data_IF_315640719921
#
_entry.id   IF_315640719921
#
_cell.length_a   1.000
_cell.length_b   1.000
_cell.length_c   1.000
_cell.angle_alpha   90.00
_cell.angle_beta   90.00
_cell.angle_gamma   90.00
#
_symmetry.space_group_name_H-M   'P 1'
#
loop_
_entity.id
_entity.type
_entity.pdbx_description
1 polymer ?
#
# COMPACT_ATOMS: atom_id res chain seq x y z
N UNK A 1 31.95 63.56 2.30
CA UNK A 1 31.03 63.59 1.16
C UNK A 1 31.74 62.24 0.68
N UNK A 2 30.74 60.72 1.25
CA UNK A 2 31.10 59.77 0.60
C UNK A 2 30.83 59.74 -0.10
N UNK A 3 31.05 59.18 -1.73
CA UNK A 3 30.09 58.98 -2.73
C UNK A 3 29.72 57.37 -3.02
N UNK A 4 28.33 57.55 -3.35
CA UNK A 4 27.11 56.99 -3.00
C UNK A 4 27.55 55.75 -4.34
N UNK A 5 28.32 55.82 -5.29
CA UNK A 5 29.04 54.41 -6.12
C UNK A 5 30.24 53.46 -5.55
N UNK A 6 30.29 53.87 -4.01
CA UNK A 6 31.37 52.98 -3.64
C UNK A 6 30.81 51.93 -2.91
N UNK A 7 29.15 52.79 -2.20
CA UNK A 7 28.64 51.67 -1.81
C UNK A 7 28.11 50.50 -1.90
N UNK A 8 27.79 50.44 -3.52
CA UNK A 8 27.03 49.65 -4.01
C UNK A 8 28.25 48.82 -4.80
N UNK A 9 29.29 48.90 -5.02
CA UNK A 9 30.24 48.72 -5.47
C UNK A 9 30.93 47.27 -4.56
N UNK A 10 30.55 48.19 -3.00
CA UNK A 10 31.02 47.19 -1.96
C UNK A 10 29.73 46.10 -1.70
N UNK A 11 28.81 46.39 -2.01
CA UNK A 11 27.73 45.08 -1.60
C UNK A 11 27.58 44.35 -2.79
N UNK A 12 27.83 45.21 -4.23
CA UNK A 12 28.04 43.68 -5.19
C UNK A 12 29.51 42.68 -5.28
N UNK A 13 30.20 43.65 -4.79
CA UNK A 13 31.50 42.76 -3.88
C UNK A 13 30.93 41.56 -2.82
N UNK A 14 30.21 41.70 -1.70
CA UNK A 14 30.01 41.03 -0.93
C UNK A 14 28.83 40.17 -1.21
N UNK A 15 27.69 40.11 -2.32
CA UNK A 15 26.71 39.43 -3.00
C UNK A 15 27.75 38.53 -3.80
N UNK A 16 28.74 39.19 -4.63
CA UNK A 16 29.56 37.61 -5.31
C UNK A 16 30.07 37.21 -4.35
N UNK A 17 30.96 37.77 -3.42
CA UNK A 17 31.47 36.33 -2.31
C UNK A 17 30.91 36.04 -1.77
N UNK A 18 29.29 36.27 -1.34
CA UNK A 18 28.53 35.26 -1.33
C UNK A 18 28.25 34.03 -1.90
N UNK A 19 28.03 34.42 -2.60
CA UNK A 19 27.36 33.52 -4.06
C UNK A 19 28.97 32.66 -4.49
N UNK A 20 30.11 33.46 -4.47
CA UNK A 20 31.02 31.88 -4.37
C UNK A 20 31.23 30.95 -3.64
N UNK A 21 30.87 31.97 -2.30
CA UNK A 21 30.88 30.81 -1.42
C UNK A 21 30.20 29.91 -1.05
N UNK A 22 29.05 30.24 -1.63
CA UNK A 22 27.99 29.36 -1.82
C UNK A 22 28.15 27.81 -2.81
N UNK A 23 28.73 28.65 -4.26
CA UNK A 23 29.06 28.20 -5.20
C UNK A 23 30.07 27.00 -5.02
N UNK A 24 30.88 27.40 -4.21
CA UNK A 24 31.97 26.73 -3.40
C UNK A 24 31.50 25.56 -2.80
N UNK A 25 30.76 25.77 -1.56
CA UNK A 25 30.14 24.99 -0.96
C UNK A 25 28.99 24.04 -1.46
N UNK A 26 28.66 24.06 -2.90
CA UNK A 26 28.13 23.10 -3.37
C UNK A 26 28.54 22.39 -4.48
N UNK A 27 30.29 22.66 -4.38
CA UNK A 27 31.22 21.77 -5.25
C UNK A 27 31.84 21.12 -4.53
N UNK A 28 31.88 21.10 -3.36
CA UNK A 28 32.46 20.37 -2.16
C UNK A 28 31.28 19.60 -1.59
N UNK A 29 30.15 19.74 -1.58
CA UNK A 29 28.81 18.65 -1.28
C UNK A 29 28.53 17.83 -2.46
N UNK A 30 28.94 18.25 -4.03
CA UNK A 30 29.09 17.56 -5.09
C UNK A 30 29.94 16.85 -4.96
N UNK A 31 31.40 16.62 -4.48
CA UNK A 31 32.67 16.31 -4.62
C UNK A 31 32.23 15.51 -3.72
N UNK A 32 31.86 15.60 -2.44
CA UNK A 32 31.15 14.50 -1.36
C UNK A 32 30.84 13.56 -1.85
N UNK A 33 29.89 13.88 -2.71
CA UNK A 33 28.91 12.87 -2.97
C UNK A 33 29.19 12.17 -4.34
N UNK A 34 30.07 12.58 -4.80
CA UNK A 34 30.46 12.00 -6.14
C UNK A 34 31.52 10.80 -5.82
N UNK A 35 32.28 10.98 -4.18
CA UNK A 35 33.02 10.35 -3.67
C UNK A 35 32.60 9.33 -2.58
N UNK A 36 31.37 9.58 -2.28
CA UNK A 36 30.26 8.67 -1.28
C UNK A 36 29.95 7.62 -2.67
N UNK A 37 29.27 7.58 -4.10
CA UNK A 37 29.18 7.14 -5.01
C UNK A 37 30.25 6.01 -5.60
N UNK A 38 31.22 6.88 -5.75
CA UNK A 38 32.20 6.27 -6.59
C UNK A 38 32.75 4.97 -5.29
N UNK A 39 32.71 5.22 -3.91
CA UNK A 39 32.89 4.55 -3.26
C UNK A 39 31.61 2.90 -2.80
N UNK A 40 30.33 3.77 -3.14
CA UNK A 40 29.06 2.85 -3.43
C UNK A 40 29.21 1.97 -4.32
N UNK A 41 29.50 2.50 -5.87
CA UNK A 41 30.08 1.81 -7.28
C UNK A 41 30.99 0.79 -6.84
N UNK A 42 31.99 1.35 -6.33
CA UNK A 42 33.04 0.19 -5.94
C UNK A 42 33.06 -1.20 -4.88
N UNK A 43 31.90 -0.49 -4.06
CA UNK A 43 31.39 -1.99 -2.97
C UNK A 43 30.65 -2.54 -3.69
N UNK A 44 30.09 -2.19 -4.45
CA UNK A 44 28.91 -2.88 -5.50
C UNK A 44 29.72 -3.89 -6.28
N UNK A 45 30.73 -3.32 -7.58
CA UNK A 45 31.31 -3.91 -7.71
C UNK A 45 32.46 -4.91 -7.14
N UNK A 46 32.76 -5.03 -5.72
CA UNK A 46 33.18 -5.67 -4.91
C UNK A 46 32.25 -6.82 -5.12
N UNK A 47 31.06 -6.59 -4.37
CA UNK A 47 30.36 -7.51 -4.14
C UNK A 47 29.91 -8.39 -5.06
N UNK A 48 29.82 -7.63 -6.50
CA UNK A 48 29.34 -8.38 -7.65
C UNK A 48 30.71 -9.62 -8.14
N UNK A 49 31.78 -9.29 -7.84
CA UNK A 49 33.19 -9.83 -8.13
C UNK A 49 33.32 -11.13 -6.89
N UNK A 50 32.80 -10.91 -5.52
CA UNK A 50 32.77 -11.66 -4.72
C UNK A 50 31.48 -12.80 -4.98
N UNK A 51 30.34 -11.95 -5.40
CA UNK A 51 28.89 -13.18 -5.91
C UNK A 51 29.63 -14.04 -7.61
N UNK A 52 30.30 -13.97 -8.30
CA UNK A 52 30.25 -14.01 -9.25
C UNK A 52 31.41 -15.38 -9.27
N UNK A 53 32.41 -15.53 -8.12
CA UNK A 53 33.54 -15.93 -7.39
C UNK A 53 33.01 -17.30 -6.73
N UNK A 54 31.67 -16.49 -5.93
CA UNK A 54 30.74 -17.80 -4.96
C UNK A 54 29.84 -18.72 -6.21
N UNK A 55 29.68 -17.90 -6.74
CA UNK A 55 28.56 -18.42 -8.18
C UNK A 55 29.72 -19.73 -9.01
N UNK A 56 31.03 -19.71 -9.44
CA UNK A 56 31.80 -19.84 -10.28
C UNK A 56 32.08 -21.72 -9.49
N UNK A 57 32.78 -21.01 -8.18
CA UNK A 57 32.94 -22.22 -7.33
C UNK A 57 31.94 -23.35 -6.43
N UNK A 58 30.59 -22.75 -6.77
CA UNK A 58 29.46 -23.64 -6.85
C UNK A 58 29.02 -24.49 -8.29
N UNK A 59 29.56 -24.01 -9.17
CA UNK A 59 29.18 -24.34 -10.44
C UNK A 59 30.25 -25.39 -10.80
N UNK A 60 31.29 -24.83 -10.42
CA UNK A 60 32.71 -25.89 -10.25
C UNK A 60 32.65 -27.21 -9.10
N UNK A 61 32.13 -26.87 -7.74
CA UNK A 61 31.69 -28.13 -6.54
C UNK A 61 30.85 -28.89 -7.42
N UNK A 62 29.63 -28.85 -8.22
CA UNK A 62 28.83 -29.29 -8.71
C UNK A 62 28.97 -30.02 -9.87
N UNK A 63 30.07 -29.66 -10.31
CA UNK A 63 30.38 -30.34 -11.90
C UNK A 63 31.82 -31.56 -10.81
N UNK A 64 32.69 -31.11 -10.13
CA UNK A 64 33.17 -32.33 -9.50
C UNK A 64 32.42 -33.10 -8.31
N UNK A 65 31.06 -33.05 -8.15
CA UNK A 65 30.32 -33.72 -7.67
C UNK A 65 29.37 -34.77 -8.52
N UNK A 66 29.12 -34.07 -9.58
CA UNK A 66 29.31 -35.21 -11.19
C UNK A 66 29.65 -36.11 -11.40
N UNK A 67 31.42 -35.36 -11.57
CA UNK A 67 32.50 -36.12 -12.14
C UNK A 67 32.81 -37.45 -10.87
N UNK A 68 32.31 -37.13 -9.85
CA UNK A 68 32.67 -38.16 -8.57
C UNK A 68 31.62 -39.00 -8.79
N UNK A 69 30.50 -38.71 -8.93
CA UNK A 69 29.49 -39.91 -8.91
C UNK A 69 29.18 -40.55 -10.02
N UNK A 70 30.06 -40.09 -11.42
CA UNK A 70 29.92 -40.55 -12.63
C UNK A 70 31.18 -41.80 -12.60
N UNK A 71 32.40 -41.22 -11.91
CA UNK A 71 33.25 -42.01 -11.61
C UNK A 71 32.96 -43.33 -10.88
N UNK A 72 32.18 -42.69 -9.65
CA UNK A 72 31.64 -43.96 -8.23
C UNK A 72 31.11 -44.70 -9.05
N UNK A 73 29.56 -44.56 -9.78
CA UNK A 73 28.83 -45.21 -10.53
C UNK A 73 29.57 -46.56 -11.72
N UNK A 74 30.84 -45.59 -12.46
CA UNK A 74 31.53 -46.32 -13.52
C UNK A 74 32.57 -47.37 -13.05
N UNK A 75 33.16 -47.27 -11.47
CA UNK A 75 33.35 -48.29 -10.91
C UNK A 75 33.18 -49.42 -10.40
N UNK A 76 31.34 -48.87 -9.75
CA UNK A 76 30.49 -49.60 -9.33
C UNK A 76 29.87 -51.05 -10.71
N UNK A 77 29.71 -50.23 -11.67
CA UNK A 77 29.41 -51.36 -12.96
C UNK A 77 30.45 -51.53 -13.65
N UNK A 78 31.79 -51.89 -13.30
CA UNK A 78 32.75 -52.48 -13.65
C UNK A 78 33.30 -53.71 -12.24
N UNK A 79 32.78 -53.31 -11.29
CA UNK A 79 33.19 -54.25 -10.35
C UNK A 79 31.80 -55.22 -10.30
N UNK A 80 30.84 -54.82 -10.60
CA UNK A 80 29.47 -56.29 -10.84
C UNK A 80 29.48 -57.01 -12.13
N UNK A 81 30.79 -56.60 -12.98
CA UNK A 81 31.03 -57.18 -14.62
C UNK A 81 31.56 -58.78 -13.99
N UNK A 82 32.14 -58.16 -12.45
CA UNK A 82 33.52 -59.57 -11.80
C UNK A 82 32.45 -60.61 -10.91
N UNK A 83 31.01 -60.30 -10.75
CA UNK A 83 30.20 -60.83 -9.53
C UNK A 83 28.40 -61.43 -10.25
N UNK A 84 28.94 -62.43 -10.68
CA UNK A 84 27.46 -63.16 -11.24
C UNK A 84 26.01 -62.94 -10.59
N UNK A 85 25.48 -62.21 -9.69
CA UNK A 85 24.86 -62.54 -8.61
C UNK A 85 23.33 -61.79 -8.96
N UNK A 86 22.11 -61.91 -9.72
CA UNK A 86 21.25 -61.70 -10.22
C UNK A 86 20.76 -60.42 -9.02
N UNK A 87 20.60 -61.06 -7.60
CA UNK A 87 20.41 -59.83 -6.66
C UNK A 87 20.55 -59.11 -6.66
N UNK A 88 22.51 -58.55 -6.63
CA UNK A 88 23.21 -57.60 -6.27
C UNK A 88 22.99 -56.37 -7.91
N UNK A 89 22.72 -57.34 -8.70
CA UNK A 89 22.70 -55.76 -9.72
C UNK A 89 21.37 -55.43 -9.79
N UNK A 90 19.93 -56.36 -9.53
CA UNK A 90 18.83 -55.34 -8.77
C UNK A 90 18.64 -54.39 -8.02
N UNK A 91 19.06 -54.78 -6.80
CA UNK A 91 19.74 -53.69 -5.97
C UNK A 91 20.41 -52.24 -6.38
N UNK A 92 21.48 -52.46 -7.06
CA UNK A 92 22.28 -51.71 -7.48
C UNK A 92 21.29 -50.89 -9.04
N UNK A 93 21.08 -51.03 -9.59
CA UNK A 93 19.47 -50.78 -10.70
C UNK A 93 18.67 -49.75 -9.56
N UNK A 94 18.35 -50.06 -8.55
CA UNK A 94 17.21 -49.66 -7.62
C UNK A 94 17.97 -48.51 -7.21
N UNK A 95 19.22 -48.64 -6.54
CA UNK A 95 19.73 -47.57 -6.21
C UNK A 95 20.52 -46.54 -6.90
N UNK A 96 20.74 -46.68 -8.35
CA UNK A 96 21.24 -45.94 -9.23
C UNK A 96 19.88 -44.89 -10.03
N UNK A 97 18.96 -45.85 -10.03
CA UNK A 97 16.90 -45.18 -9.98
C UNK A 97 17.21 -44.04 -8.87
N UNK A 98 17.03 -44.48 -7.50
CA UNK A 98 17.08 -43.84 -6.24
C UNK A 98 17.76 -42.68 -6.82
N UNK A 99 19.10 -42.55 -6.92
CA UNK A 99 19.92 -41.46 -6.95
C UNK A 99 19.87 -40.99 -7.74
N UNK A 100 19.72 -41.36 -9.11
CA UNK A 100 19.25 -40.16 -10.59
C UNK A 100 18.02 -39.61 -10.41
N UNK A 101 16.75 -40.06 -9.61
CA UNK A 101 15.58 -39.46 -8.84
C UNK A 101 15.94 -38.82 -7.89
N UNK A 102 16.82 -38.90 -7.04
CA UNK A 102 17.37 -37.52 -6.30
C UNK A 102 17.91 -36.12 -6.76
N UNK A 103 19.03 -37.49 -7.97
CA UNK A 103 19.76 -35.25 -8.53
C UNK A 103 18.80 -34.82 -9.23
N UNK A 104 18.05 -35.35 -9.81
CA UNK A 104 16.27 -34.94 -10.71
C UNK A 104 15.93 -33.91 -10.42
N UNK A 105 15.32 -34.34 -8.48
CA UNK A 105 14.44 -33.47 -7.75
C UNK A 105 15.55 -32.23 -7.08
N UNK A 106 16.70 -32.31 -6.93
CA UNK A 106 17.67 -31.31 -6.36
C UNK A 106 18.06 -30.57 -7.33
N UNK A 107 18.12 -31.18 -8.77
CA UNK A 107 18.42 -30.25 -10.14
C UNK A 107 17.09 -29.10 -10.43
N UNK A 108 15.71 -29.75 -10.15
CA UNK A 108 14.16 -28.92 -10.31
C UNK A 108 14.53 -27.71 -8.98
N UNK A 109 15.33 -27.98 -7.66
CA UNK A 109 14.66 -27.23 -6.72
C UNK A 109 15.89 -26.51 -7.32
N UNK A 110 17.12 -26.60 -7.53
CA UNK A 110 18.38 -24.87 -7.89
C UNK A 110 17.59 -24.58 -8.49
N UNK A 111 16.86 -25.24 -9.73
CA UNK A 111 16.19 -24.58 -11.11
C UNK A 111 15.26 -23.29 -10.62
N UNK A 112 14.02 -24.15 -9.22
CA UNK A 112 13.29 -23.22 -8.77
C UNK A 112 14.05 -22.08 -7.78
N UNK A 113 15.07 -22.17 -6.94
CA UNK A 113 15.80 -21.37 -6.30
C UNK A 113 16.35 -20.31 -7.05
N UNK A 114 16.75 -20.64 -8.09
CA UNK A 114 17.46 -19.83 -9.37
C UNK A 114 16.45 -18.45 -10.18
N UNK A 115 15.26 -19.23 -10.18
CA UNK A 115 14.29 -18.68 -11.19
C UNK A 115 13.31 -17.71 -10.24
N UNK A 116 13.46 -17.96 -8.55
CA UNK A 116 13.14 -16.98 -7.58
C UNK A 116 13.76 -15.63 -7.53
N UNK A 117 15.17 -16.06 -7.32
CA UNK A 117 16.37 -15.19 -7.44
C UNK A 117 16.54 -14.29 -8.39
N UNK A 118 16.27 -14.99 -9.32
CA UNK A 118 16.51 -13.89 -10.88
C UNK A 118 14.58 -13.25 -10.64
N UNK A 119 13.60 -13.46 -10.52
CA UNK A 119 12.55 -12.88 -10.56
C UNK A 119 12.73 -11.77 -9.15
N UNK A 120 13.23 -12.11 -8.09
CA UNK A 120 13.97 -11.27 -6.95
C UNK A 120 14.58 -9.73 -7.38
N UNK A 121 15.59 -10.42 -8.16
CA UNK A 121 16.45 -9.53 -8.54
C UNK A 121 16.21 -8.12 -10.29
N UNK A 122 15.29 -8.94 -10.61
CA UNK A 122 13.91 -7.90 -11.71
C UNK A 122 13.10 -7.27 -10.93
N UNK A 123 12.64 -7.59 -9.63
CA UNK A 123 11.74 -6.96 -8.73
C UNK A 123 12.86 -5.74 -8.19
N UNK A 124 13.72 -5.90 -7.51
CA UNK A 124 15.23 -5.13 -7.22
C UNK A 124 15.19 -4.01 -8.40
N UNK A 125 15.55 -4.41 -9.56
CA UNK A 125 16.17 -3.64 -10.06
C UNK A 125 14.58 -2.77 -10.95
N UNK A 126 13.88 -2.67 -10.79
CA UNK A 126 12.18 -2.11 -11.16
C UNK A 126 12.20 -1.15 -10.16
N UNK A 127 12.79 -1.18 -8.87
CA UNK A 127 12.54 -0.61 -7.82
C UNK A 127 13.25 0.73 -8.06
N UNK A 128 14.97 0.03 -8.57
CA UNK A 128 16.06 1.52 -8.47
C UNK A 128 16.29 2.15 -9.74
N UNK A 129 15.70 1.09 -11.14
CA UNK A 129 16.03 2.27 -12.33
C UNK A 129 14.88 2.40 -12.71
N UNK A 130 13.51 2.24 -12.32
CA UNK A 130 12.68 3.29 -13.37
C UNK A 130 12.55 4.54 -12.59
N UNK A 131 11.56 5.15 -13.11
CA UNK A 131 11.35 6.75 -12.49
C UNK A 131 9.85 6.85 -11.96
N UNK A 132 9.45 7.90 -10.77
CA UNK A 132 8.68 8.05 -10.36
C UNK A 132 7.85 6.72 -9.99
N UNK A 133 6.49 6.67 -10.10
CA UNK A 133 5.23 5.64 -9.83
C UNK A 133 5.90 4.43 -10.69
N UNK A 134 6.39 4.18 -11.70
CA UNK A 134 6.53 3.16 -12.50
C UNK A 134 7.84 2.22 -11.04
N UNK A 135 8.02 2.82 -10.45
CA UNK A 135 9.20 1.93 -9.73
C UNK A 135 8.04 1.38 -8.34
N UNK A 136 6.77 1.38 -8.21
CA UNK A 136 6.50 0.83 -7.54
C UNK A 136 5.95 -0.81 -7.98
N UNK A 137 6.17 -0.48 -9.04
CA UNK A 137 5.43 -2.09 -10.07
C UNK A 137 7.21 -3.21 -9.67
N UNK A 138 7.83 -2.54 -9.15
CA UNK A 138 8.81 -3.76 -8.84
C UNK A 138 8.35 -4.28 -6.96
N UNK A 139 7.94 -3.08 -6.35
CA UNK A 139 7.63 -3.22 -5.00
C UNK A 139 6.25 -4.63 -5.37
N UNK A 140 5.46 -4.06 -5.93
CA UNK A 140 3.92 -5.17 -6.05
C UNK A 140 4.63 -6.29 -6.59
N UNK A 141 5.56 -6.18 -7.76
CA UNK A 141 5.65 -7.91 -8.16
C UNK A 141 7.13 -8.75 -6.62
N UNK A 142 7.46 -8.10 -5.94
CA UNK A 142 7.69 -8.79 -4.63
C UNK A 142 7.10 -8.97 -4.10
N UNK A 143 5.58 -7.95 -4.05
CA UNK A 143 4.54 -8.38 -2.92
C UNK A 143 3.94 -9.89 -3.71
N UNK A 144 3.82 -9.93 -4.64
CA UNK A 144 3.49 -11.54 -5.67
C UNK A 144 4.56 -12.79 -5.51
N UNK A 145 6.16 -12.51 -5.08
CA UNK A 145 7.08 -12.96 -5.67
C UNK A 145 6.73 -14.56 -4.23
N UNK A 146 7.13 -15.89 -4.47
CA UNK A 146 6.96 -16.70 -3.55
C UNK A 146 8.36 -16.56 -2.74
N UNK A 147 8.37 -16.09 -1.91
CA UNK A 147 9.39 -15.85 -0.91
C UNK A 147 10.31 -16.92 -0.50
N UNK A 148 9.62 -17.97 -0.39
CA UNK A 148 10.03 -19.15 0.06
C UNK A 148 11.53 -19.97 0.27
N UNK A 149 11.66 -19.63 -1.53
CA UNK A 149 12.90 -20.33 -2.01
C UNK A 149 13.66 -18.87 -1.78
N UNK A 150 13.42 -17.85 -1.28
CA UNK A 150 14.91 -17.11 -1.17
C UNK A 150 15.57 -16.54 -0.02
N UNK A 151 16.75 -16.60 -0.10
CA UNK A 151 17.36 -16.25 1.55
C UNK A 151 16.79 -15.55 2.18
N UNK A 152 16.39 -15.61 3.58
CA UNK A 152 15.83 -14.79 4.33
C UNK A 152 16.62 -13.00 4.51
N UNK A 153 17.88 -13.28 4.48
CA UNK A 153 18.44 -11.55 4.09
C UNK A 153 18.38 -11.22 2.82
N UNK A 154 17.96 -11.96 1.92
CA UNK A 154 17.85 -11.17 0.86
C UNK A 154 16.19 -10.87 0.86
N UNK A 155 15.23 -11.68 0.92
CA UNK A 155 13.94 -10.95 1.88
C UNK A 155 13.74 -10.31 2.51
N UNK A 156 14.24 -10.11 3.17
CA UNK A 156 14.57 -9.13 4.14
C UNK A 156 14.65 -7.43 3.51
N UNK A 157 16.60 -7.61 2.90
CA UNK A 157 16.95 -6.47 1.91
C UNK A 157 15.34 -6.10 1.14
N UNK A 158 14.81 -6.69 0.04
CA UNK A 158 14.11 -6.47 -0.76
C UNK A 158 12.82 -5.91 0.10
N UNK A 159 12.03 -6.34 0.94
CA UNK A 159 11.34 -5.95 1.91
C UNK A 159 11.26 -4.63 2.28
N UNK A 160 12.69 -3.91 2.76
CA UNK A 160 13.18 -3.10 3.35
C UNK A 160 12.70 -1.58 2.54
N UNK A 161 13.52 -2.17 1.18
CA UNK A 161 13.60 -1.54 -0.21
C UNK A 161 12.57 -0.91 -0.63
N UNK A 162 11.32 -2.05 -0.66
CA UNK A 162 10.23 -1.96 -1.11
C UNK A 162 9.64 -1.46 -0.21
N UNK A 163 9.63 -1.19 1.69
CA UNK A 163 8.85 -0.29 2.56
C UNK A 163 9.73 1.12 2.34
N UNK A 164 10.86 1.37 2.02
CA UNK A 164 11.18 2.43 1.98
C UNK A 164 10.88 3.08 0.75
N UNK A 165 11.27 2.75 -0.64
CA UNK A 165 9.95 3.46 -1.78
C UNK A 165 9.00 4.23 -1.27
N UNK A 166 7.55 3.05 -0.17
CA UNK A 166 6.32 3.11 -0.27
C UNK A 166 6.38 4.25 0.43
N UNK A 167 7.87 4.70 1.39
CA UNK A 167 7.63 5.84 2.03
C UNK A 167 8.11 6.68 1.21
N UNK A 168 8.70 6.78 0.57
CA UNK A 168 9.36 8.08 -0.33
C UNK A 168 8.19 8.31 -0.82
N UNK A 169 7.38 7.71 -2.00
CA UNK A 169 6.53 8.09 -3.01
C UNK A 169 5.08 8.56 -2.28
N UNK A 170 5.12 7.81 -0.87
CA UNK A 170 3.55 8.12 -0.12
C UNK A 170 3.74 9.84 0.21
N UNK A 171 5.10 10.09 0.99
CA UNK A 171 5.63 11.38 1.62
C UNK A 171 5.65 12.31 0.67
N UNK A 172 5.96 12.32 -0.93
CA UNK A 172 5.76 13.20 -1.66
C UNK A 172 4.31 13.01 -2.17
N UNK A 173 3.47 12.33 -2.00
CA UNK A 173 1.74 12.20 -2.33
C UNK A 173 1.09 13.11 -1.60
N UNK A 174 1.42 12.77 0.01
CA UNK A 174 1.03 13.44 0.99
C UNK A 174 1.51 15.06 0.81
N UNK A 175 2.68 15.45 0.47
CA UNK A 175 2.86 16.90 0.60
C UNK A 175 2.29 17.43 -0.93
N UNK A 176 2.29 16.69 -1.85
CA UNK A 176 1.67 16.96 -3.44
C UNK A 176 0.07 17.54 -3.20
N UNK A 177 -0.69 16.24 -1.95
CA UNK A 177 -2.12 16.64 -1.75
C UNK A 177 -2.36 17.68 -0.70
N UNK A 178 -1.42 17.73 0.03
CA UNK A 178 -1.66 18.82 1.38
C UNK A 178 -1.40 20.29 -0.03
N UNK A 179 -0.22 20.53 -0.30
CA UNK A 179 -0.26 21.53 -1.44
C UNK A 179 -1.47 21.57 -2.36
N UNK A 180 -2.10 20.85 -2.82
CA UNK A 180 -3.17 21.01 -3.39
C UNK A 180 -4.53 21.50 -2.87
N UNK A 181 -4.78 21.06 -2.04
CA UNK A 181 -5.50 21.62 -0.92
C UNK A 181 -5.30 22.69 -0.10
N UNK A 182 -4.40 23.55 -0.31
CA UNK A 182 -3.74 25.05 0.42
C UNK A 182 -4.19 25.41 -0.70
N UNK A 183 -3.94 25.26 -2.31
CA UNK A 183 -4.41 26.10 -3.28
C UNK A 183 -5.85 25.75 -3.76
N UNK A 184 -6.68 25.23 -3.10
CA UNK A 184 -8.40 24.90 -3.70
C UNK A 184 -8.29 23.80 -4.53
N UNK A 185 -7.30 23.56 -4.81
CA UNK A 185 -7.13 22.18 -5.91
C UNK A 185 -8.05 20.68 -5.41
N UNK A 186 -9.12 20.96 -4.82
CA UNK A 186 -9.74 19.49 -4.14
C UNK A 186 -9.42 18.25 -5.02
N UNK A 187 -9.56 18.34 -6.25
CA UNK A 187 -9.53 16.98 -7.39
C UNK A 187 -7.52 16.49 -7.14
N UNK A 188 -6.83 17.57 -7.22
CA UNK A 188 -5.55 17.30 -6.70
C UNK A 188 -5.37 16.56 -5.34
N UNK A 189 -6.12 17.46 -4.78
CA UNK A 189 -5.74 17.14 -3.28
C UNK A 189 -6.34 15.67 -3.21
N UNK A 190 -7.79 15.32 -3.59
CA UNK A 190 -8.12 13.78 -3.49
C UNK A 190 -6.99 12.75 -4.05
N UNK A 191 -6.69 13.28 -5.32
CA UNK A 191 -5.88 12.37 -6.11
C UNK A 191 -4.89 11.58 -5.51
N UNK A 192 -4.05 12.54 -4.50
CA UNK A 192 -2.50 12.74 -3.92
C UNK A 192 -2.65 12.10 -2.90
N UNK A 193 -3.61 12.57 -2.01
CA UNK A 193 -4.09 12.14 -0.37
C UNK A 193 -4.67 10.41 -0.77
N UNK A 194 -5.54 10.01 -1.71
CA UNK A 194 -6.05 8.93 -1.54
C UNK A 194 -4.71 8.23 -2.06
N UNK A 195 -3.87 8.13 -2.76
CA UNK A 195 -2.79 7.39 -2.95
C UNK A 195 -1.84 7.35 -1.99
N UNK A 196 -1.46 8.36 -1.37
CA UNK A 196 -0.87 7.99 -0.09
C UNK A 196 -1.57 7.27 0.59
N UNK A 197 -3.18 6.91 0.81
CA UNK A 197 -3.44 5.93 1.84
C UNK A 197 -3.33 4.87 1.15
N UNK A 198 -3.24 4.76 0.29
CA UNK A 198 -3.43 2.99 -0.81
C UNK A 198 -1.60 2.37 -0.16
N UNK A 199 -1.19 3.44 0.07
CA UNK A 199 0.32 2.96 0.28
C UNK A 199 0.56 2.69 2.20
N UNK A 200 -0.62 2.47 2.57
CA UNK A 200 -0.50 1.48 4.08
C UNK A 200 0.19 2.73 4.78
N UNK A 201 0.12 4.57 5.22
CA UNK A 201 1.09 4.82 6.18
C UNK A 201 1.31 4.57 7.37
N UNK A 202 2.12 5.32 8.29
CA UNK A 202 2.22 5.20 9.77
C UNK A 202 0.61 5.62 10.24
N UNK A 203 0.19 5.06 11.30
CA UNK A 203 -1.54 6.20 11.60
C UNK A 203 -1.65 7.21 11.88
N UNK A 204 -0.70 8.10 12.30
CA UNK A 204 -0.15 9.15 12.78
C UNK A 204 -0.63 10.47 11.59
N UNK A 205 0.41 9.87 10.38
CA UNK A 205 -0.13 10.43 9.27
C UNK A 205 -1.23 10.12 8.52
N UNK A 206 -1.67 9.00 8.67
CA UNK A 206 -2.53 8.30 8.14
C UNK A 206 -4.06 8.92 8.52
N UNK A 207 -4.01 9.50 9.73
CA UNK A 207 -5.03 10.19 10.42
C UNK A 207 -5.25 11.66 10.08
N UNK A 208 -3.87 12.27 9.57
CA UNK A 208 -3.81 14.10 9.18
C UNK A 208 -4.77 13.91 7.83
N UNK A 209 -3.70 12.71 6.92
CA UNK A 209 -3.99 12.51 5.98
C UNK A 209 -5.87 12.60 5.40
N UNK A 210 -6.22 11.64 5.92
CA UNK A 210 -7.86 10.91 6.64
C UNK A 210 -9.03 12.85 7.14
N UNK A 211 -8.38 13.55 7.61
CA UNK A 211 -8.88 14.64 7.71
C UNK A 211 -8.77 15.55 6.63
N UNK A 212 -7.85 15.94 5.77
CA UNK A 212 -7.85 16.56 4.85
C UNK A 212 -8.58 16.45 3.47
N UNK A 213 -8.50 14.48 3.29
CA UNK A 213 -9.11 13.74 2.38
C UNK A 213 -10.56 14.48 2.97
N UNK A 214 -11.14 13.82 3.85
CA UNK A 214 -12.96 13.94 3.93
C UNK A 214 -13.01 15.33 4.10
N UNK A 215 -12.33 16.41 4.04
CA UNK A 215 -12.92 18.06 4.02
C UNK A 215 -12.79 17.94 2.41
N UNK A 216 -11.65 17.62 1.86
CA UNK A 216 -11.77 17.81 0.64
C UNK A 216 -12.62 17.08 -0.16
N UNK A 217 -13.21 16.08 -0.09
CA UNK A 217 -14.41 15.20 -0.27
C UNK A 217 -15.97 15.83 -0.16
N UNK A 218 -16.14 16.57 0.94
CA UNK A 218 -17.02 17.49 1.46
C UNK A 218 -16.84 18.39 1.09
N UNK A 219 -15.86 19.37 0.18
CA UNK A 219 -16.23 20.38 -0.83
C UNK A 219 -16.21 20.50 -1.92
N UNK A 220 -16.24 19.04 -2.08
CA UNK A 220 -16.12 18.54 -3.95
C UNK A 220 -18.08 17.93 -3.45
N UNK A 221 -18.72 17.93 -2.60
CA UNK A 221 -20.15 17.44 -2.76
C UNK A 221 -19.46 16.20 -2.35
N UNK A 222 -19.05 15.15 -2.45
CA UNK A 222 -18.88 13.98 -2.54
C UNK A 222 -18.75 13.07 -0.98
N UNK A 223 -20.24 13.48 -0.48
CA UNK A 223 -20.65 12.76 1.12
C UNK A 223 -20.36 11.63 1.41
N UNK A 224 -20.59 10.79 0.48
CA UNK A 224 -20.13 9.31 0.84
C UNK A 224 -18.85 9.09 0.94
N UNK A 225 -18.00 9.36 -0.11
CA UNK A 225 -16.59 9.13 0.07
C UNK A 225 -16.11 10.07 1.37
N UNK A 226 -16.33 10.88 1.79
CA UNK A 226 -16.31 11.87 3.08
C UNK A 226 -16.28 10.93 4.02
N UNK A 227 -17.28 10.48 4.41
CA UNK A 227 -17.83 9.84 5.56
C UNK A 227 -16.39 9.09 6.03
N UNK A 228 -15.69 7.92 5.31
CA UNK A 228 -14.76 7.05 5.69
C UNK A 228 -13.83 7.80 6.54
N UNK A 229 -13.04 8.48 5.61
CA UNK A 229 -11.82 9.34 6.22
C UNK A 229 -12.18 10.28 7.36
N UNK A 230 -13.71 11.10 7.18
CA UNK A 230 -14.00 11.75 8.67
C UNK A 230 -14.04 11.19 9.28
N UNK A 231 -14.45 9.74 9.94
CA UNK A 231 -14.61 8.60 10.31
C UNK A 231 -13.92 8.55 11.36
N UNK A 232 -12.73 7.58 10.08
CA UNK A 232 -11.26 7.45 11.02
C UNK A 232 -10.80 8.91 12.06
N UNK A 233 -10.91 9.83 11.30
CA UNK A 233 -10.03 10.91 11.84
C UNK A 233 -10.72 11.26 13.29
N UNK A 234 -11.87 11.26 13.34
CA UNK A 234 -12.33 11.91 14.25
C UNK A 234 -12.56 10.64 15.22
N UNK A 235 -12.28 9.33 14.84
CA UNK A 235 -12.29 8.48 16.03
C UNK A 235 -10.68 8.09 17.34
N UNK A 236 -9.82 8.40 15.54
CA UNK A 236 -8.23 8.08 15.86
C UNK A 236 -7.78 9.10 16.81
N UNK A 237 -7.63 10.57 16.56
CA UNK A 237 -7.33 11.42 17.23
C UNK A 237 -8.47 12.36 18.06
N UNK A 238 -8.51 11.87 19.46
CA UNK A 238 -9.27 12.52 19.90
C UNK A 238 -8.98 13.86 20.60
N UNK A 239 -7.67 14.50 20.50
CA UNK A 239 -6.87 15.77 21.03
C UNK A 239 -6.80 16.49 19.78
N UNK A 240 -7.36 16.32 18.62
CA UNK A 240 -6.69 16.94 17.47
C UNK A 240 -7.84 18.52 17.29
N UNK A 241 -6.76 19.27 17.00
CA UNK A 241 -7.47 20.83 17.47
C UNK A 241 -8.66 20.78 16.03
N UNK A 242 -8.58 19.89 14.41
CA UNK A 242 -9.32 19.97 14.17
C UNK A 242 -10.48 18.81 13.91
N UNK A 243 -10.69 18.21 15.04
CA UNK A 243 -11.76 17.17 15.52
C UNK A 243 -12.95 17.73 15.66
N UNK A 244 -13.58 18.76 15.94
CA UNK A 244 -14.24 19.71 16.01
C UNK A 244 -14.67 20.02 14.40
N UNK A 245 -14.00 21.04 13.46
CA UNK A 245 -14.41 20.76 11.89
C UNK A 245 -14.82 19.41 11.29
N UNK A 246 -13.78 18.50 11.66
CA UNK A 246 -13.97 17.19 11.09
C UNK A 246 -15.32 16.33 11.67
N UNK A 247 -15.79 16.36 12.96
CA UNK A 247 -17.07 15.99 13.55
C UNK A 247 -18.72 16.98 12.56
N UNK A 248 -18.05 18.32 12.59
CA UNK A 248 -19.07 19.10 12.20
C UNK A 248 -19.47 18.57 10.67
N UNK A 249 -18.00 18.22 9.59
CA UNK A 249 -18.36 17.94 8.03
C UNK A 249 -19.27 16.49 8.24
N UNK A 250 -18.68 15.46 9.56
CA UNK A 250 -18.76 14.27 9.25
C UNK A 250 -20.39 14.10 9.36
N UNK A 251 -20.96 15.07 10.52
CA UNK A 251 -22.48 14.87 10.74
C UNK A 251 -23.23 15.58 9.20
N UNK A 252 -22.16 16.11 8.85
CA UNK A 252 -23.06 16.87 7.15
C UNK A 252 -22.70 16.01 6.22
N UNK A 253 -22.03 15.19 6.37
CA UNK A 253 -21.66 14.07 5.27
C UNK A 253 -22.71 13.18 5.34
N UNK A 254 -22.75 12.29 6.63
CA UNK A 254 -24.17 11.69 7.18
C UNK A 254 -25.31 12.08 6.51
N UNK A 255 -26.07 13.48 7.03
CA UNK A 255 -26.88 14.07 6.66
C UNK A 255 -27.23 14.24 4.89
N UNK A 256 -26.45 14.54 4.38
CA UNK A 256 -26.49 14.50 2.69
C UNK A 256 -26.67 12.89 2.34
N UNK A 257 -26.00 12.04 2.91
CA UNK A 257 -26.00 10.40 2.85
C UNK A 257 -27.32 10.02 3.07
N UNK A 258 -28.46 10.58 3.38
CA UNK A 258 -29.18 10.10 4.31
C UNK A 258 -29.09 9.18 5.65
N UNK A 259 -28.34 9.17 6.20
CA UNK A 259 -27.91 8.54 7.46
C UNK A 259 -28.29 9.37 8.75
N UNK A 260 -29.33 9.84 8.31
CA UNK A 260 -30.04 10.75 9.63
C UNK A 260 -29.51 10.56 11.27
N UNK A 261 -29.64 9.01 11.56
CA UNK A 261 -29.65 9.03 12.93
C UNK A 261 -27.96 9.05 13.54
N UNK A 262 -27.23 8.76 12.64
CA UNK A 262 -25.16 8.91 12.91
C UNK A 262 -25.32 10.55 12.59
N UNK A 263 -25.89 11.45 11.86
CA UNK A 263 -25.39 12.61 11.31
C UNK A 263 -26.14 13.39 13.09
N UNK A 264 -27.48 12.46 13.64
CA UNK A 264 -27.69 13.02 15.07
C UNK A 264 -26.83 12.65 16.08
N UNK A 265 -26.35 11.41 16.14
CA UNK A 265 -25.56 11.25 17.41
C UNK A 265 -24.50 11.80 16.86
N UNK A 266 -23.31 11.83 16.11
CA UNK A 266 -22.38 12.78 15.91
C UNK A 266 -22.67 14.68 16.10
N UNK A 267 -23.35 15.13 15.87
CA UNK A 267 -23.53 16.15 16.13
C UNK A 267 -24.15 16.30 17.54
N UNK A 268 -24.45 15.37 18.24
CA UNK A 268 -24.66 15.49 20.27
C UNK A 268 -23.28 15.59 20.66
N UNK A 269 -22.84 14.84 19.77
CA UNK A 269 -21.27 14.27 20.75
C UNK A 269 -20.44 15.70 20.16
N UNK A 270 -20.25 16.14 19.18
CA UNK A 270 -19.55 17.42 18.69
C UNK A 270 -20.41 18.36 19.83
N UNK A 271 -21.19 18.24 20.22
CA UNK A 271 -22.33 19.44 20.92
C UNK A 271 -21.61 19.39 22.50
N UNK A 272 -21.49 17.94 22.54
CA UNK A 272 -21.00 17.96 24.17
C UNK A 272 -19.65 18.08 24.25
N UNK A 273 -19.08 17.50 23.32
CA UNK A 273 -17.31 17.90 23.67
C UNK A 273 -17.12 18.99 23.22
N UNK A 274 -17.57 20.25 22.25
CA UNK A 274 -17.31 20.91 22.09
C UNK A 274 -18.43 22.19 22.25
N UNK A 275 -18.98 22.53 23.27
CA UNK A 275 -20.24 23.53 23.49
C UNK A 275 -19.93 24.83 22.98
N UNK A 276 -18.81 25.11 23.23
CA UNK A 276 -18.63 26.81 22.56
C UNK A 276 -17.62 27.37 21.09
N UNK A 277 -17.66 25.38 20.32
CA UNK A 277 -17.17 25.71 18.94
C UNK A 277 -17.71 26.81 18.30
N UNK A 278 -16.61 26.76 17.52
CA UNK A 278 -17.84 27.86 16.49
C UNK A 278 -18.35 27.63 15.12
N UNK A 279 -18.44 26.00 15.30
CA UNK A 279 -20.05 25.33 14.31
C UNK A 279 -21.27 25.04 15.26
N UNK A 280 -21.05 25.10 16.51
CA UNK A 280 -22.10 24.98 17.66
C UNK A 280 -23.50 25.10 16.91
N UNK A 281 -23.62 26.56 16.47
CA UNK A 281 -24.94 26.66 16.26
C UNK A 281 -25.02 25.89 14.58
N UNK A 282 -24.54 26.02 13.49
CA UNK A 282 -24.52 25.04 12.49
C UNK A 282 -25.02 23.76 13.08
N UNK A 283 -24.53 23.14 14.00
CA UNK A 283 -24.61 21.21 14.86
C UNK A 283 -26.45 21.45 15.24
N UNK A 284 -26.14 22.66 16.20
CA UNK A 284 -27.79 22.74 16.82
C UNK A 284 -29.21 22.70 15.69
N UNK A 285 -28.41 23.68 14.88
CA UNK A 285 -29.59 23.68 13.75
C UNK A 285 -29.98 22.66 12.87
N UNK A 286 -28.77 21.64 12.73
CA UNK A 286 -28.41 20.23 11.85
C UNK A 286 -29.31 19.10 12.63
N UNK A 287 -29.22 19.05 13.90
CA UNK A 287 -29.77 17.87 15.07
C UNK A 287 -31.19 18.55 15.08
N UNK A 288 -31.77 19.96 14.45
CA UNK A 288 -33.26 20.22 14.87
C UNK A 288 -33.86 20.16 13.68
N UNK A 289 -32.87 20.19 12.44
CA UNK A 289 -33.83 19.15 10.96
C UNK A 289 -33.88 17.66 10.72
N UNK A 290 -32.86 17.34 11.06
CA UNK A 290 -32.71 15.75 11.18
C UNK A 290 -33.67 15.00 12.23
N UNK A 291 -34.03 15.75 13.34
CA UNK A 291 -34.98 15.44 14.14
C UNK A 291 -36.03 15.55 13.62
N UNK A 292 -36.79 16.54 13.10
CA UNK A 292 -37.75 16.87 11.93
C UNK A 292 -38.01 16.00 10.92
N UNK A 293 -36.92 15.66 10.14
CA UNK A 293 -37.34 14.38 8.90
C UNK A 293 -37.16 12.56 9.35
N UNK A 294 -36.64 12.19 10.93
CA UNK A 294 -36.52 11.40 11.29
C UNK A 294 -38.12 11.36 11.76
N UNK A 295 -38.37 12.17 12.55
CA UNK A 295 -40.09 12.45 13.19
C UNK A 295 -41.24 12.44 11.39
N UNK A 296 -40.74 12.68 10.72
CA UNK A 296 -41.77 12.73 9.61
C UNK A 296 -41.86 10.89 8.71
N UNK A 297 -40.46 10.63 8.97
CA UNK A 297 -39.94 9.26 8.42
C UNK A 297 -40.83 8.14 9.29
N UNK A 298 -40.87 8.35 10.34
CA UNK A 298 -41.61 7.83 11.31
C UNK A 298 -43.43 7.79 11.30
N UNK A 299 -43.84 9.32 10.95
CA UNK A 299 -45.54 9.47 10.51
C UNK A 299 -45.87 8.65 9.36
N UNK A 300 -44.59 8.73 8.57
CA UNK A 300 -44.92 8.15 7.09
C UNK A 300 -45.29 6.75 6.92
N UNK A 301 -44.09 5.96 7.92
CA UNK A 301 -43.63 4.74 8.11
C UNK A 301 -45.42 4.50 8.47
N UNK A 302 -46.05 4.69 9.94
CA UNK A 302 -47.30 4.32 10.38
C UNK A 302 -48.44 4.48 9.59
N UNK A 303 -48.54 5.63 8.86
CA UNK A 303 -49.73 5.47 7.77
C UNK A 303 -49.25 4.59 6.32
N UNK A 304 -48.28 4.11 6.34
CA UNK A 304 -48.34 2.84 5.50
C UNK A 304 -48.62 1.43 5.85
N UNK A 305 -48.78 1.38 7.29
CA UNK A 305 -49.15 0.04 7.91
C UNK A 305 -50.33 0.06 8.62
N UNK A 306 -51.33 1.17 8.65
CA UNK A 306 -52.82 1.25 8.90
C UNK A 306 -53.78 0.80 7.79
N UNK A 307 -53.05 0.83 6.54
CA UNK A 307 -54.23 0.52 5.49
C UNK A 307 -54.72 -0.50 4.49
N UNK A 308 -53.90 -1.87 5.25
CA UNK A 308 -54.45 -3.49 5.24
C UNK A 308 -54.53 -3.78 6.67
N UNK A 309 -55.54 -3.41 7.08
CA UNK A 309 -56.55 -4.31 7.68
C UNK A 309 -58.00 -3.87 7.88
N UNK A 310 -58.75 -4.55 6.53
CA UNK A 310 -60.39 -3.82 7.02
C UNK A 310 -60.84 -4.43 5.67
N UNK A 311 -60.77 -5.60 5.30
CA UNK A 311 -61.81 -6.11 3.99
C UNK A 311 -62.10 -7.51 4.19
N UNK A 312 -62.31 -7.74 5.31
CA UNK A 312 -62.41 -9.32 5.21
C UNK A 312 -64.24 -9.40 5.83
N UNK A 313 -64.66 -9.54 4.80
CA UNK A 313 -66.43 -10.36 5.21
C UNK A 313 -67.43 -9.60 4.37
N UNK A 314 -67.59 -10.39 2.86
CA UNK A 314 -68.65 -10.78 3.11
C UNK A 314 -69.20 -11.61 1.58
N UNK A 315 -69.09 -12.62 1.94
CA UNK A 315 -69.67 -13.74 1.35
C UNK A 315 -71.35 -13.64 0.80
N UNK A 316 -71.28 -13.73 -0.23
CA UNK A 316 -73.10 -13.87 -0.68
C UNK A 316 -73.23 -15.58 -1.11
N UNK A 317 -74.07 -16.37 -0.39
CA UNK A 317 -74.77 -17.53 -0.16
C UNK A 317 -74.97 -17.86 -1.57
N UNK A 318 -74.60 -19.39 -1.97
CA UNK A 318 -75.19 -19.94 -3.17
C UNK A 318 -76.80 -20.20 -3.24
N UNK A 319 -77.59 -19.92 -4.42
CA UNK A 319 -78.62 -20.92 -4.40
C UNK A 319 -78.40 -22.30 -5.28
N UNK A 320 -79.13 -23.41 -4.05
CA UNK A 320 -78.90 -24.53 -4.62
C UNK A 320 -80.22 -24.84 -6.08
N UNK A 321 -79.85 -26.27 -6.89
CA UNK A 321 -81.00 -26.56 -7.43
C UNK A 321 -80.81 -26.89 -8.56
N UNK A 322 -80.65 -27.62 -9.48
CA UNK A 322 -81.09 -29.01 -9.43
C UNK A 322 -81.15 -29.30 -10.97
N UNK A 323 -80.39 -30.58 -11.45
CA UNK A 323 -81.29 -31.66 -11.89
C UNK A 323 -81.36 -31.31 -13.45
N UNK A 324 -81.14 -32.82 -13.91
CA UNK A 324 -81.57 -33.21 -15.62
C UNK A 324 -80.72 -32.65 -16.96
N UNK A 325 -79.80 -33.68 -17.18
CA UNK A 325 -80.22 -34.92 -17.96
C UNK A 325 -79.92 -35.40 -19.22
N UNK A 326 -79.25 -36.00 -19.65
CA UNK A 326 -78.86 -36.96 -20.48
C UNK A 326 -77.36 -36.80 -21.03
#
# INVERSE_FOLDING_TARGET
MANPADSNLDKELSDIRREVIESRNLVIKTDNLLKSLHAEVKAVGKRQDEFQKHQWLSSVAAYFAFALIAITVSLVVSSIRASSDKHERERLEKAIADLTAQVEKDRVEQQAVQAASRRAGDAYRQMTTLSGDDRLRGADALAKLDTSRISPLEKQALTDRADALRREIGQTALERGRNAFRKNDMKGAIADLSRFMAMNPPEQEALEASYFLGVAYSLSKRYEEAVPPLARFVSGDKKAKSREHAMYLLAHSYEQTGQLDKSAETAREALMTYPNSGFANQMRARLTSVRRALGAEAASGTTSAGHNTGEEARAPAKPSAASTGR
#
